data_IF_996883022278
#
_entry.id   IF_996883022278
#
_cell.length_a   1.000
_cell.length_b   1.000
_cell.length_c   1.000
_cell.angle_alpha   90.00
_cell.angle_beta   90.00
_cell.angle_gamma   90.00
#
_symmetry.space_group_name_H-M   'P 1'
#
loop_
_entity.id
_entity.type
_entity.pdbx_description
1 polymer ?
#
# COMPACT_ATOMS: atom_id res chain seq x y z
N UNK A 1 8.50 1.28 35.51
CA UNK A 1 7.92 2.26 35.37
C UNK A 1 8.95 2.99 33.86
N UNK A 2 9.74 2.64 32.69
CA UNK A 2 10.03 2.94 32.22
C UNK A 2 9.53 2.45 30.69
N UNK A 3 8.53 1.34 30.55
CA UNK A 3 8.26 0.80 29.72
C UNK A 3 6.25 1.58 28.75
N UNK A 4 6.20 2.55 29.59
CA UNK A 4 4.99 3.18 29.24
C UNK A 4 5.58 4.97 28.23
N UNK A 5 6.35 4.86 28.25
CA UNK A 5 7.05 6.33 27.75
C UNK A 5 7.78 5.88 26.22
N UNK A 6 8.04 4.15 26.44
CA UNK A 6 8.99 4.01 25.08
C UNK A 6 7.85 3.06 24.30
N UNK A 7 6.60 2.60 24.57
CA UNK A 7 5.41 2.39 24.12
C UNK A 7 5.13 2.97 23.24
N UNK A 8 4.56 4.39 23.97
CA UNK A 8 4.28 5.65 23.50
C UNK A 8 5.08 6.28 22.23
N UNK A 9 6.24 6.59 22.33
CA UNK A 9 7.14 7.09 21.11
C UNK A 9 6.97 6.21 20.20
N UNK A 10 7.15 4.31 20.36
CA UNK A 10 7.43 3.74 19.42
C UNK A 10 6.16 3.26 18.38
N UNK A 11 4.83 3.44 19.18
CA UNK A 11 3.66 4.32 18.77
C UNK A 11 3.61 5.41 17.81
N UNK A 12 3.95 6.67 18.43
CA UNK A 12 3.81 7.79 17.76
C UNK A 12 4.67 7.48 16.08
N UNK A 13 5.57 7.06 16.65
CA UNK A 13 6.72 6.92 15.69
C UNK A 13 6.18 6.09 14.41
N UNK A 14 5.47 5.18 14.61
CA UNK A 14 4.75 4.31 13.70
C UNK A 14 3.46 5.31 13.19
N UNK A 15 2.84 5.53 14.11
CA UNK A 15 1.41 6.29 13.12
C UNK A 15 1.14 7.82 13.02
N UNK A 16 2.53 8.68 13.18
CA UNK A 16 2.30 9.98 13.62
C UNK A 16 3.60 10.69 12.24
N UNK A 17 4.56 9.92 12.55
CA UNK A 17 5.98 10.70 11.95
C UNK A 17 6.11 10.90 10.47
N UNK A 18 5.06 10.07 10.16
CA UNK A 18 4.92 10.65 8.04
C UNK A 18 4.06 12.17 8.34
N UNK A 19 3.16 12.52 9.14
CA UNK A 19 2.23 12.96 9.54
C UNK A 19 3.18 14.83 9.93
N UNK A 20 4.01 14.29 11.00
CA UNK A 20 5.03 15.15 11.39
C UNK A 20 6.20 15.82 10.48
N UNK A 21 6.38 15.04 9.50
CA UNK A 21 7.39 14.88 8.14
C UNK A 21 6.50 15.80 7.16
N UNK A 22 5.04 15.61 7.14
CA UNK A 22 4.13 16.49 6.05
C UNK A 22 3.71 17.68 6.61
N UNK A 23 3.98 17.71 8.05
CA UNK A 23 3.86 19.18 8.51
C UNK A 23 5.27 20.31 8.29
N UNK A 24 6.49 19.81 8.57
CA UNK A 24 7.96 20.30 8.47
C UNK A 24 7.78 20.35 7.07
N UNK A 25 7.49 19.53 6.26
CA UNK A 25 8.07 19.82 4.74
C UNK A 25 7.01 20.91 3.85
N UNK A 26 6.24 20.91 4.60
CA UNK A 26 4.98 22.45 4.31
C UNK A 26 5.91 23.59 4.76
N UNK A 27 5.97 23.74 6.03
CA UNK A 27 6.45 24.74 6.52
C UNK A 27 7.98 25.46 5.62
N UNK A 28 8.96 24.28 5.89
CA UNK A 28 10.23 24.20 5.07
C UNK A 28 10.43 24.64 3.74
N UNK A 29 9.46 23.94 2.94
CA UNK A 29 9.32 23.64 1.64
C UNK A 29 10.02 22.22 1.28
N UNK A 30 9.45 21.49 -0.10
CA UNK A 30 10.01 20.47 -0.05
C UNK A 30 11.47 20.22 -0.84
N UNK A 31 11.87 21.28 -0.79
CA UNK A 31 13.92 21.29 -0.56
C UNK A 31 14.25 20.42 0.76
N UNK A 32 13.57 20.73 1.68
CA UNK A 32 14.20 20.73 2.83
C UNK A 32 13.31 19.29 3.47
N UNK A 33 13.12 18.39 2.46
CA UNK A 33 12.59 17.03 3.00
C UNK A 33 13.26 16.14 3.89
N UNK A 34 14.85 16.49 3.50
CA UNK A 34 15.64 15.44 4.27
C UNK A 34 16.06 16.12 5.67
N UNK A 35 16.07 17.50 5.76
CA UNK A 35 15.46 18.07 7.38
C UNK A 35 14.88 17.98 8.23
N UNK A 36 13.39 17.99 7.29
CA UNK A 36 12.05 17.66 7.79
C UNK A 36 12.03 16.03 8.72
N UNK A 37 12.98 15.06 7.67
CA UNK A 37 12.76 13.49 8.43
C UNK A 37 13.87 13.65 9.81
N UNK A 38 15.30 14.02 9.04
CA UNK A 38 16.36 14.38 10.28
C UNK A 38 15.60 15.08 12.04
N UNK A 39 15.16 16.10 11.68
CA UNK A 39 14.53 16.77 13.03
C UNK A 39 13.70 16.12 13.38
N UNK A 40 12.45 15.37 12.74
CA UNK A 40 11.52 14.64 13.22
C UNK A 40 11.96 13.39 13.88
N UNK A 41 13.32 12.61 13.61
CA UNK A 41 14.22 11.43 14.51
C UNK A 41 14.62 11.86 15.71
N UNK A 42 15.34 13.26 15.35
CA UNK A 42 15.78 14.15 17.13
C UNK A 42 14.65 14.19 17.88
N UNK A 43 13.65 14.94 17.52
CA UNK A 43 12.50 14.91 18.34
C UNK A 43 12.03 13.85 18.95
N UNK A 44 12.06 12.57 18.41
CA UNK A 44 11.51 11.03 19.33
C UNK A 44 13.07 10.44 19.92
N UNK A 45 13.43 11.16 19.40
CA UNK A 45 14.64 10.61 20.27
C UNK A 45 14.99 11.12 21.64
N UNK A 46 14.76 12.47 21.67
CA UNK A 46 14.41 13.61 22.69
C UNK A 46 13.40 13.45 23.38
N UNK A 47 12.20 12.98 23.28
CA UNK A 47 11.01 12.03 23.75
C UNK A 47 11.76 11.08 24.51
N UNK A 48 12.23 10.04 24.17
CA UNK A 48 12.75 8.62 24.47
C UNK A 48 13.70 8.75 26.08
N UNK A 49 14.71 10.46 25.58
CA UNK A 49 15.39 10.35 26.53
C UNK A 49 14.74 11.06 27.93
N UNK A 50 13.57 12.11 27.77
CA UNK A 50 13.21 13.17 28.79
C UNK A 50 11.70 12.81 29.20
N UNK A 51 10.99 12.14 28.21
CA UNK A 51 9.85 11.79 29.35
C UNK A 51 9.53 10.90 30.07
N UNK A 52 10.40 9.99 29.99
CA UNK A 52 10.51 8.71 31.11
C UNK A 52 10.72 9.41 32.66
N UNK A 53 11.50 10.77 32.64
CA UNK A 53 12.01 11.80 33.69
C UNK A 53 11.51 12.89 34.21
N UNK A 54 10.36 13.43 32.71
CA UNK A 54 9.79 14.49 33.29
C UNK A 54 8.48 14.54 33.20
N UNK A 55 7.84 13.22 32.66
CA UNK A 55 6.61 13.05 32.15
C UNK A 55 6.07 12.82 30.83
N UNK A 56 5.24 12.35 30.51
CA UNK A 56 4.46 12.70 28.93
C UNK A 56 3.94 14.16 29.14
N UNK A 57 4.06 14.97 28.16
CA UNK A 57 3.33 16.30 27.84
C UNK A 57 1.82 15.85 27.78
N UNK A 58 0.77 16.82 28.06
CA UNK A 58 -0.81 16.20 27.67
C UNK A 58 -1.02 16.07 26.16
N UNK A 59 -0.30 17.19 25.41
CA UNK A 59 -0.18 16.85 23.64
C UNK A 59 1.09 16.51 23.23
N UNK A 60 1.85 15.27 23.52
CA UNK A 60 2.87 14.79 22.61
C UNK A 60 3.24 14.90 21.64
N UNK A 61 2.10 14.83 20.74
CA UNK A 61 2.44 15.27 19.36
C UNK A 61 2.94 16.84 18.99
N UNK A 62 1.88 17.84 19.88
CA UNK A 62 2.19 19.25 19.49
C UNK A 62 3.77 19.50 20.11
N UNK A 63 4.01 18.85 20.91
CA UNK A 63 5.48 19.03 21.33
C UNK A 63 6.86 18.41 21.03
N UNK A 64 6.22 17.14 20.00
CA UNK A 64 7.13 16.78 19.21
C UNK A 64 7.33 17.88 17.81
N UNK A 65 6.13 18.26 17.61
CA UNK A 65 5.86 18.76 16.64
C UNK A 65 6.84 20.32 16.93
N UNK A 66 7.07 20.88 17.71
CA UNK A 66 7.70 22.23 18.41
C UNK A 66 8.99 21.96 18.51
N UNK A 67 9.49 20.37 18.95
CA UNK A 67 10.56 20.42 19.22
C UNK A 67 11.43 19.99 17.96
N UNK A 68 10.92 19.86 17.06
CA UNK A 68 11.19 19.29 15.90
C UNK A 68 11.62 20.91 14.52
N UNK A 69 10.38 21.42 14.75
CA UNK A 69 10.54 22.92 14.36
C UNK A 69 11.91 23.34 14.85
N UNK A 70 11.95 23.38 16.41
CA UNK A 70 12.80 24.34 16.87
C UNK A 70 14.39 24.05 16.20
N UNK A 71 14.38 23.01 16.12
CA UNK A 71 15.68 22.18 15.64
C UNK A 71 15.87 22.55 13.96
N UNK A 72 15.09 22.38 13.55
CA UNK A 72 15.36 22.64 11.92
C UNK A 72 15.73 24.39 11.58
N UNK A 73 14.64 24.96 12.29
CA UNK A 73 15.31 26.68 12.71
C UNK A 73 16.79 26.70 13.02
N UNK A 74 16.77 26.36 14.31
CA UNK A 74 18.18 26.08 14.91
C UNK A 74 19.61 25.67 13.57
N UNK A 75 19.45 24.54 13.00
CA UNK A 75 20.34 23.94 11.54
C UNK A 75 19.75 24.98 10.37
N UNK A 76 19.01 25.34 10.16
CA UNK A 76 19.17 26.47 9.18
C UNK A 76 19.52 28.04 9.32
N UNK A 77 19.36 28.00 10.63
CA UNK A 77 20.02 29.31 11.41
C UNK A 77 21.86 29.42 10.93
N UNK A 78 22.37 28.33 11.65
CA UNK A 78 23.68 27.81 11.79
C UNK A 78 24.29 27.77 9.88
N UNK A 79 23.39 27.02 8.66
CA UNK A 79 23.98 27.25 7.61
C UNK A 79 24.04 28.46 6.95
N UNK A 80 22.75 29.28 7.29
CA UNK A 80 22.92 30.88 6.83
C UNK A 80 23.72 31.32 7.05
N UNK A 81 24.28 31.51 8.65
CA UNK A 81 25.04 32.20 9.23
C UNK A 81 26.74 31.96 8.55
N UNK A 82 26.73 30.21 8.08
CA UNK A 82 28.15 30.16 7.14
C UNK A 82 27.83 30.89 6.04
N UNK A 83 27.01 30.98 5.31
CA UNK A 83 26.51 31.56 3.61
C UNK A 83 26.55 33.20 3.74
N UNK A 84 26.73 34.07 4.80
CA UNK A 84 26.91 35.57 4.78
C UNK A 84 24.90 36.15 3.87
N UNK A 85 24.14 34.93 3.97
CA UNK A 85 22.76 35.51 3.74
C UNK A 85 21.63 34.95 4.63
N UNK A 86 21.87 35.29 5.72
CA UNK A 86 21.04 34.69 6.97
C UNK A 86 19.89 35.52 7.27
N UNK A 87 19.79 36.96 7.50
CA UNK A 87 18.43 37.56 7.62
C UNK A 87 17.41 37.87 6.87
N UNK A 88 17.65 37.10 5.47
CA UNK A 88 16.92 37.37 4.39
C UNK A 88 16.09 35.63 4.16
N UNK A 89 16.60 34.69 4.51
CA UNK A 89 16.19 33.52 4.90
C UNK A 89 15.70 33.00 6.08
N UNK A 90 15.76 33.91 7.30
CA UNK A 90 15.38 34.01 8.31
C UNK A 90 13.80 34.20 8.18
N UNK A 91 13.77 35.78 7.84
CA UNK A 91 12.64 36.09 6.85
C UNK A 91 11.93 35.52 6.42
N UNK A 92 12.01 35.36 5.06
CA UNK A 92 11.28 34.50 4.24
C UNK A 92 10.30 32.54 4.79
N UNK A 93 11.27 32.22 5.91
CA UNK A 93 10.84 31.21 7.09
C UNK A 93 9.74 31.64 7.82
N UNK A 94 9.76 33.10 8.24
CA UNK A 94 8.98 33.55 9.07
C UNK A 94 7.61 34.61 8.54
N UNK A 95 7.87 34.74 7.41
CA UNK A 95 6.72 34.93 6.67
C UNK A 95 5.86 33.78 5.88
N UNK A 96 6.94 32.58 5.66
CA UNK A 96 6.27 31.32 5.36
C UNK A 96 5.42 30.40 6.39
N UNK A 97 5.81 30.63 7.57
CA UNK A 97 5.41 30.50 8.70
C UNK A 97 4.15 31.22 9.27
N UNK A 98 3.94 32.69 9.29
CA UNK A 98 3.00 33.05 9.61
C UNK A 98 1.69 32.82 8.32
N UNK A 99 2.28 33.04 7.36
CA UNK A 99 1.00 32.60 6.15
C UNK A 99 0.52 30.97 6.18
N UNK A 100 1.31 30.40 6.40
CA UNK A 100 1.06 28.67 7.17
C UNK A 100 -0.19 29.01 8.45
N UNK A 101 0.53 29.51 9.16
CA UNK A 101 -0.58 29.76 10.66
C UNK A 101 -2.00 30.69 10.01
N UNK A 102 -1.63 32.06 9.56
CA UNK A 102 -2.91 32.40 8.87
C UNK A 102 -3.81 31.66 8.61
N UNK A 103 -3.37 30.64 7.23
CA UNK A 103 -4.29 29.36 6.57
C UNK A 103 -4.90 28.46 7.61
N UNK A 104 -4.14 28.54 8.34
CA UNK A 104 -4.82 27.32 9.72
C UNK A 104 -5.60 27.85 10.49
N UNK A 105 -5.92 29.19 10.50
CA UNK A 105 -6.84 30.39 11.13
C UNK A 105 -7.71 30.95 10.26
N UNK A 106 -8.12 31.16 9.08
CA UNK A 106 -8.47 31.57 8.20
C UNK A 106 -9.64 30.14 7.42
N UNK A 107 -9.05 28.62 7.67
CA UNK A 107 -9.66 27.93 7.16
C UNK A 107 -10.40 27.09 8.42
N UNK A 108 -10.11 27.45 9.02
CA UNK A 108 -12.00 27.43 10.42
C UNK A 108 -13.24 26.93 9.61
N UNK A 109 -13.41 27.69 8.76
CA UNK A 109 -14.61 26.99 7.43
C UNK A 109 -14.56 26.65 6.46
N UNK A 110 -13.52 26.12 6.07
CA UNK A 110 -13.23 25.61 4.96
C UNK A 110 -12.32 24.17 5.20
N UNK A 111 -12.30 23.35 4.09
CA UNK A 111 -11.68 21.88 4.00
C UNK A 111 -10.15 22.41 4.55
N UNK A 112 -9.90 21.57 5.87
CA UNK A 112 -8.48 21.41 6.53
C UNK A 112 -7.89 21.00 5.42
N UNK A 113 -6.20 21.54 4.50
CA UNK A 113 -5.40 21.21 3.70
C UNK A 113 -4.95 19.93 4.42
N UNK A 114 -4.58 18.64 3.87
CA UNK A 114 -3.90 17.43 4.80
C UNK A 114 -2.49 17.77 4.18
N UNK A 115 -1.90 17.98 5.07
CA UNK A 115 -0.56 18.08 4.78
C UNK A 115 -0.11 16.62 4.49
N UNK A 116 -0.75 15.25 5.25
CA UNK A 116 -0.76 13.86 4.31
C UNK A 116 -0.71 13.87 3.25
N UNK A 117 -2.11 14.74 2.64
CA UNK A 117 -2.34 14.56 1.07
C UNK A 117 -1.27 15.25 0.68
N UNK A 118 -0.97 16.50 0.81
CA UNK A 118 0.36 17.36 0.12
C UNK A 118 1.39 16.22 -0.09
N UNK A 119 1.55 15.92 1.19
CA UNK A 119 3.08 14.75 1.05
C UNK A 119 2.66 13.61 0.21
N UNK A 120 1.88 13.28 0.12
CA UNK A 120 1.29 11.85 -0.83
C UNK A 120 1.34 12.68 -2.47
N UNK A 121 0.65 13.34 -2.56
CA UNK A 121 0.61 14.16 -4.21
C UNK A 121 2.17 14.54 -4.92
N UNK A 122 2.99 15.02 -3.44
CA UNK A 122 4.51 15.34 -3.65
C UNK A 122 5.24 13.77 -4.02
N UNK A 123 5.36 12.79 -3.03
CA UNK A 123 5.73 11.88 -3.16
C UNK A 123 5.13 10.98 -4.47
N UNK A 124 4.32 11.21 -5.00
CA UNK A 124 3.98 10.38 -6.04
C UNK A 124 4.30 10.69 -7.38
N UNK A 125 4.78 12.51 -7.33
CA UNK A 125 4.84 13.42 -8.82
C UNK A 125 5.25 12.26 -9.72
N UNK A 126 4.62 12.25 -11.09
CA UNK A 126 4.97 11.98 -12.17
C UNK A 126 6.39 11.46 -12.54
N UNK A 127 7.08 12.78 -12.43
CA UNK A 127 8.99 12.85 -13.13
C UNK A 127 9.60 12.12 -12.14
N UNK A 128 8.51 11.36 -10.82
CA UNK A 128 9.62 10.42 -10.02
C UNK A 128 9.37 9.31 -10.75
N UNK A 129 10.43 8.12 -11.30
CA UNK A 129 10.20 6.73 -11.47
C UNK A 129 9.35 5.65 -10.72
N UNK A 130 8.32 5.23 -11.09
CA UNK A 130 7.79 4.38 -10.32
C UNK A 130 8.10 3.67 -8.55
N UNK A 131 9.18 2.86 -8.83
CA UNK A 131 9.78 2.08 -7.96
C UNK A 131 10.53 3.51 -6.51
N UNK A 132 10.45 4.95 -7.33
CA UNK A 132 10.97 5.78 -6.52
C UNK A 132 9.96 6.72 -5.54
N UNK A 133 8.81 6.86 -6.34
CA UNK A 133 7.36 6.66 -5.78
C UNK A 133 6.98 6.09 -4.74
N UNK A 134 7.37 4.73 -4.93
CA UNK A 134 6.56 4.03 -3.62
C UNK A 134 7.60 3.81 -2.38
N UNK A 135 8.84 4.12 -2.82
CA UNK A 135 9.99 4.04 -1.79
C UNK A 135 9.57 5.47 -1.50
N UNK A 136 9.65 6.60 -1.40
CA UNK A 136 9.33 7.82 -0.73
C UNK A 136 8.25 7.86 -0.35
N UNK A 137 7.19 7.46 -0.76
CA UNK A 137 5.75 7.33 0.07
C UNK A 137 5.34 6.63 1.04
N UNK A 138 6.20 4.99 1.13
CA UNK A 138 6.52 4.63 2.07
C UNK A 138 7.22 5.21 3.37
N UNK A 139 8.72 5.57 3.10
CA UNK A 139 9.40 6.34 3.85
C UNK A 139 8.84 7.73 4.59
N UNK A 140 8.30 8.81 3.87
CA UNK A 140 7.83 9.86 4.30
C UNK A 140 6.39 9.90 5.31
N UNK A 141 5.58 8.86 4.16
CA UNK A 141 4.03 8.95 4.19
C UNK A 141 3.84 7.83 5.57
N UNK A 142 4.18 6.83 5.15
CA UNK A 142 3.64 5.57 5.80
C UNK A 142 5.06 5.49 7.07
N UNK A 143 6.36 6.33 7.07
CA UNK A 143 6.97 6.11 8.58
C UNK A 143 8.11 4.84 8.02
N UNK A 144 8.16 3.98 6.97
CA UNK A 144 9.07 2.67 7.28
C UNK A 144 10.28 3.05 6.99
N UNK A 145 11.19 2.38 7.10
CA UNK A 145 12.60 2.55 7.50
C UNK A 145 13.35 1.73 5.68
N UNK A 146 14.62 2.31 5.67
CA UNK A 146 15.08 1.46 4.39
C UNK A 146 14.97 0.38 4.54
N UNK A 147 15.33 -0.33 5.70
CA UNK A 147 15.26 -2.00 5.46
C UNK A 147 14.06 -2.38 5.76
N UNK A 148 12.80 -1.89 6.22
CA UNK A 148 12.09 -2.52 5.87
C UNK A 148 11.21 -2.65 4.45
N UNK A 149 11.16 -0.86 4.06
CA UNK A 149 11.39 -1.23 2.35
C UNK A 149 11.78 -2.02 1.52
N UNK A 150 12.94 -2.21 1.79
CA UNK A 150 14.00 -3.09 0.89
C UNK A 150 13.17 -4.66 0.86
N UNK A 151 13.15 -5.67 2.52
CA UNK A 151 12.05 -6.19 2.32
C UNK A 151 11.29 -6.35 2.01
N UNK A 152 10.58 -5.35 2.35
CA UNK A 152 9.00 -5.28 1.49
C UNK A 152 9.23 -5.64 -0.33
N UNK A 153 9.86 -5.29 -1.16
CA UNK A 153 10.26 -5.20 -2.37
C UNK A 153 11.19 -6.06 -2.45
N UNK A 154 12.13 -6.90 -1.61
CA UNK A 154 12.98 -8.07 -2.47
C UNK A 154 14.18 -7.37 -2.61
N UNK A 155 13.88 -5.76 -2.34
CA UNK A 155 15.12 -4.98 -2.93
C UNK A 155 16.65 -4.91 -2.23
N UNK A 156 17.90 -4.81 -2.32
CA UNK A 156 19.17 -4.44 -1.72
C UNK A 156 18.66 -3.03 -1.34
N UNK A 157 19.14 -2.76 0.46
CA UNK A 157 18.83 -1.80 1.17
C UNK A 157 19.57 -0.38 0.29
N UNK A 158 21.08 -0.66 -0.13
CA UNK A 158 21.34 0.32 -0.94
C UNK A 158 20.86 0.62 -2.19
N UNK A 159 19.98 -0.51 -2.94
CA UNK A 159 19.27 0.48 -4.08
C UNK A 159 18.20 1.00 -3.56
N UNK A 160 17.34 0.82 -2.25
CA UNK A 160 16.36 1.32 -2.10
C UNK A 160 16.82 2.84 -1.27
N UNK A 161 18.02 3.04 -0.80
CA UNK A 161 18.83 4.49 -0.60
C UNK A 161 18.83 5.64 -1.22
N UNK A 162 19.48 4.69 -2.98
CA UNK A 162 19.50 5.17 -3.84
C UNK A 162 18.00 5.82 -4.53
N UNK A 163 16.85 5.24 -4.58
CA UNK A 163 15.77 5.43 -5.01
C UNK A 163 15.37 6.44 -4.39
N UNK A 164 15.68 6.50 -3.01
CA UNK A 164 15.07 7.96 -2.38
C UNK A 164 15.99 8.96 -2.55
N UNK A 165 17.12 8.47 -2.36
CA UNK A 165 17.84 10.12 -2.85
C UNK A 165 17.53 10.63 -4.35
N UNK A 166 17.44 9.59 -5.26
CA UNK A 166 17.35 10.39 -6.56
C UNK A 166 15.78 10.89 -6.39
N UNK A 167 14.91 10.31 -6.05
CA UNK A 167 13.51 10.91 -6.21
C UNK A 167 13.35 12.18 -5.16
N UNK A 168 14.28 12.50 -4.01
CA UNK A 168 14.49 13.52 -2.85
C UNK A 168 15.21 14.55 -4.13
N UNK A 169 15.95 14.46 -5.44
CA UNK A 169 16.54 14.73 -5.86
C UNK A 169 15.66 15.24 -7.29
N UNK A 170 14.87 14.82 -7.62
CA UNK A 170 14.67 15.20 -8.59
C UNK A 170 13.39 15.73 -8.05
N UNK A 171 12.36 16.12 -6.58
CA UNK A 171 11.79 17.33 -6.11
C UNK A 171 12.45 18.69 -6.08
N UNK A 172 13.59 18.17 -5.44
CA UNK A 172 14.75 20.07 -5.65
C UNK A 172 14.90 20.34 -6.87
N UNK A 173 15.32 19.56 -7.93
CA UNK A 173 15.67 19.69 -9.19
C UNK A 173 14.80 20.53 -10.10
N UNK A 174 13.42 19.72 -10.11
CA UNK A 174 12.26 20.16 -10.88
C UNK A 174 11.29 21.18 -9.68
N UNK A 175 11.46 21.54 -8.63
CA UNK A 175 10.74 22.65 -7.82
C UNK A 175 9.71 22.80 -7.58
N UNK A 176 9.17 20.71 -7.03
CA UNK A 176 8.32 20.14 -7.14
C UNK A 176 7.06 21.13 -5.88
N UNK A 177 6.08 21.63 -6.12
CA UNK A 177 5.11 22.13 -5.26
C UNK A 177 4.94 21.09 -3.99
N UNK A 178 4.56 21.61 -2.93
CA UNK A 178 3.87 20.65 -1.77
C UNK A 178 2.34 21.06 -2.43
N UNK A 179 1.63 21.92 -3.23
CA UNK A 179 0.36 21.84 -2.74
C UNK A 179 -0.43 20.87 -3.89
N UNK A 180 -1.54 20.77 -3.40
CA UNK A 180 -2.72 20.00 -4.34
C UNK A 180 -2.63 20.69 -5.50
N UNK A 181 -2.57 19.61 -6.84
CA UNK A 181 -2.38 19.52 -8.07
C UNK A 181 -4.12 20.23 -8.64
N UNK A 182 -3.50 20.97 -9.52
CA UNK A 182 -4.57 21.99 -10.54
C UNK A 182 -5.77 20.96 -10.85
N UNK A 183 -6.71 21.57 -11.09
CA UNK A 183 -8.04 20.55 -11.79
C UNK A 183 -7.42 19.91 -12.52
N UNK A 184 -6.76 20.44 -13.92
CA UNK A 184 -5.99 20.00 -15.08
C UNK A 184 -5.69 19.05 -14.88
N UNK A 185 -4.67 18.71 -13.59
CA UNK A 185 -3.23 17.90 -13.66
C UNK A 185 -4.08 16.69 -12.49
N UNK A 186 -5.24 17.15 -12.05
CA UNK A 186 -5.35 16.28 -10.96
C UNK A 186 -5.79 14.64 -11.04
N UNK A 187 -6.26 14.67 -12.50
CA UNK A 187 -6.60 13.18 -13.33
C UNK A 187 -5.41 12.40 -13.04
N UNK A 188 -4.57 12.76 -13.48
CA UNK A 188 -2.96 12.07 -13.44
C UNK A 188 -2.56 12.00 -13.05
N UNK A 189 -2.63 13.05 -11.68
CA UNK A 189 -1.61 13.21 -10.49
C UNK A 189 -1.69 11.84 -9.57
N UNK A 190 -3.53 11.99 -9.91
CA UNK A 190 -4.55 11.19 -9.03
C UNK A 190 -4.14 9.57 -9.57
N UNK A 191 -3.90 9.05 -10.46
CA UNK A 191 -3.60 8.00 -11.31
C UNK A 191 -2.28 7.40 -10.71
N UNK A 192 -1.15 8.01 -10.70
CA UNK A 192 0.04 8.11 -9.94
C UNK A 192 0.04 7.64 -8.31
N UNK A 193 -0.91 8.58 -7.11
CA UNK A 193 -1.36 8.46 -6.44
C UNK A 193 -1.99 6.78 -6.03
N UNK A 194 -2.85 6.66 -6.58
CA UNK A 194 -3.78 5.01 -6.85
C UNK A 194 -2.83 3.85 -7.22
N UNK A 195 -2.00 4.23 -7.83
CA UNK A 195 -1.17 3.12 -8.38
C UNK A 195 0.07 3.02 -7.23
N UNK A 196 0.68 3.86 -6.55
CA UNK A 196 1.47 3.62 -5.41
C UNK A 196 0.77 3.31 -4.32
N UNK A 197 -0.46 3.55 -4.00
CA UNK A 197 -1.55 2.74 -2.38
C UNK A 197 -1.41 1.17 -3.36
N UNK A 198 -2.01 1.09 -4.72
CA UNK A 198 -2.75 -0.11 -4.88
C UNK A 198 -0.93 -1.52 -4.79
N UNK A 199 -0.02 -0.69 -5.48
CA UNK A 199 1.30 -1.63 -4.97
C UNK A 199 1.58 -1.70 -3.28
N UNK A 200 1.65 -0.73 -2.78
CA UNK A 200 1.59 -0.86 -1.33
C UNK A 200 0.33 -1.43 -0.62
N UNK A 201 -0.94 -1.59 -1.03
CA UNK A 201 -1.61 -2.66 -0.48
C UNK A 201 -1.16 -4.40 -0.49
N UNK A 202 -0.97 -4.59 -2.01
CA UNK A 202 -0.51 -5.47 -2.54
C UNK A 202 0.83 -6.36 -1.87
N UNK A 203 1.73 -5.38 -1.70
CA UNK A 203 3.17 -6.00 -0.62
C UNK A 203 2.73 -6.43 0.69
N UNK A 204 1.50 -5.40 1.37
CA UNK A 204 1.22 -5.65 2.45
C UNK A 204 0.40 -7.03 2.51
N UNK A 205 -0.53 -7.32 1.59
CA UNK A 205 -1.41 -8.19 1.42
C UNK A 205 -0.68 -9.45 1.12
N UNK A 206 0.17 -9.67 0.20
CA UNK A 206 1.09 -11.01 -0.50
C UNK A 206 2.67 -10.91 -0.10
N UNK A 207 2.75 -10.67 1.14
CA UNK A 207 4.33 -10.39 1.67
C UNK A 207 5.17 -11.41 1.45
N UNK A 208 6.08 -11.20 0.30
CA UNK A 208 7.08 -12.67 -0.93
C UNK A 208 7.93 -12.59 0.11
N UNK A 209 8.68 -12.14 1.26
CA UNK A 209 9.86 -13.02 2.30
C UNK A 209 9.73 -12.62 3.57
N UNK A 210 9.11 -13.68 4.10
CA UNK A 210 9.21 -13.99 5.56
C UNK A 210 8.77 -14.60 6.48
N UNK A 211 8.66 -14.66 8.04
CA UNK A 211 7.78 -15.57 8.33
C UNK A 211 6.16 -15.39 8.40
N UNK A 212 5.78 -14.09 8.44
CA UNK A 212 4.59 -13.77 8.07
C UNK A 212 4.36 -13.52 6.49
N UNK A 213 3.32 -14.46 6.12
CA UNK A 213 2.75 -14.42 5.03
C UNK A 213 2.01 -12.72 4.86
N UNK A 214 1.66 -11.91 5.75
CA UNK A 214 0.88 -10.48 5.81
C UNK A 214 1.41 -9.70 6.15
N UNK A 215 1.70 -8.69 5.76
CA UNK A 215 2.36 -7.45 6.34
C UNK A 215 0.33 -6.51 6.61
N UNK A 216 0.42 -6.78 7.61
CA UNK A 216 -1.02 -5.82 8.10
C UNK A 216 -1.14 -4.71 8.01
N UNK A 217 0.16 -4.25 8.67
CA UNK A 217 0.67 -2.62 9.13
C UNK A 217 0.60 -2.02 7.38
N UNK A 218 0.90 -2.46 6.51
CA UNK A 218 1.13 -1.84 5.06
C UNK A 218 -0.17 -1.96 4.46
N UNK A 219 -0.83 -3.40 4.08
CA UNK A 219 -2.08 -2.87 3.55
C UNK A 219 -3.36 -1.67 4.74
N UNK A 220 -3.19 -1.98 6.08
CA UNK A 220 -4.11 -0.63 6.89
C UNK A 220 -3.87 0.63 6.35
N UNK A 221 -2.13 0.51 6.27
CA UNK A 221 -1.71 1.70 5.50
C UNK A 221 -2.25 2.57 4.64
N UNK A 222 -1.91 0.95 3.35
CA UNK A 222 -2.82 2.10 2.22
C UNK A 222 -3.94 2.30 2.44
N UNK A 223 -4.93 1.53 2.90
CA UNK A 223 -6.53 1.44 3.06
C UNK A 223 -6.55 3.13 4.33
N UNK A 224 -5.63 3.65 5.29
CA UNK A 224 -5.64 4.96 6.12
C UNK A 224 -5.57 6.18 4.74
N UNK A 225 -4.26 5.81 4.35
CA UNK A 225 -4.10 6.68 2.71
C UNK A 225 -5.19 6.90 1.62
N UNK A 226 -5.55 5.81 1.19
CA UNK A 226 -6.96 5.70 0.25
C UNK A 226 -8.07 6.46 0.76
N UNK A 227 -8.25 6.33 2.30
CA UNK A 227 -9.37 6.96 2.94
C UNK A 227 -9.13 8.44 3.05
N UNK A 228 -7.92 9.27 2.98
CA UNK A 228 -7.72 10.42 3.15
C UNK A 228 -8.43 10.81 1.68
N UNK A 229 -7.82 10.51 0.66
CA UNK A 229 -8.26 10.89 -1.06
C UNK A 229 -10.10 10.99 -1.30
N UNK A 230 -10.56 9.53 -0.49
CA UNK A 230 -12.08 9.67 -0.41
C UNK A 230 -13.15 10.93 -0.04
N UNK A 231 -12.05 11.42 1.33
CA UNK A 231 -13.20 12.29 2.39
C UNK A 231 -12.53 14.08 1.65
N UNK A 232 -11.40 13.96 1.05
CA UNK A 232 -11.33 15.10 0.53
C UNK A 232 -11.65 15.72 -0.53
N UNK A 233 -12.58 16.97 -0.94
CA UNK A 233 -13.43 16.68 -1.96
C UNK A 233 -12.57 17.57 -3.09
N UNK A 234 -11.65 17.67 -3.16
CA UNK A 234 -10.97 17.66 -5.06
C UNK A 234 -10.14 16.57 -5.15
N UNK A 235 -10.09 15.38 -4.19
CA UNK A 235 -9.90 14.14 -4.65
C UNK A 235 -11.05 13.04 -4.66
N UNK A 236 -11.86 13.30 -3.86
CA UNK A 236 -12.81 12.00 -3.94
C UNK A 236 -13.52 11.94 -5.11
N UNK A 237 -13.45 10.71 -5.81
CA UNK A 237 -13.72 10.29 -6.95
C UNK A 237 -13.95 8.65 -6.87
N UNK A 238 -14.77 8.56 -8.47
CA UNK A 238 -15.51 6.80 -8.51
C UNK A 238 -13.82 6.25 -8.06
N UNK A 239 -13.13 6.52 -8.83
CA UNK A 239 -11.66 5.54 -9.10
C UNK A 239 -10.92 5.38 -7.51
N UNK A 240 -11.08 6.31 -7.12
CA UNK A 240 -10.46 6.43 -5.28
C UNK A 240 -11.38 5.92 -4.51
N UNK A 241 -12.55 5.45 -4.40
CA UNK A 241 -13.94 4.65 -4.07
C UNK A 241 -13.64 3.10 -4.55
N UNK A 242 -13.40 3.25 -6.01
CA UNK A 242 -13.45 1.74 -6.33
C UNK A 242 -11.93 1.07 -5.71
N UNK A 243 -10.87 1.74 -5.39
CA UNK A 243 -9.88 1.07 -5.39
C UNK A 243 -9.91 1.28 -3.28
N UNK A 244 -10.30 1.74 -2.76
CA UNK A 244 -10.73 1.50 -1.22
C UNK A 244 -11.56 0.15 -0.95
N UNK A 245 -12.90 0.47 -2.05
CA UNK A 245 -13.43 -0.86 -1.86
C UNK A 245 -12.58 -1.90 -1.93
N UNK A 246 -11.81 -2.27 -3.15
CA UNK A 246 -11.07 -3.45 -3.22
C UNK A 246 -10.17 -4.28 -2.10
N UNK A 247 -9.88 -2.55 -1.57
CA UNK A 247 -8.30 -2.86 -0.52
C UNK A 247 -9.12 -3.28 0.50
N UNK A 248 -10.42 -2.74 0.87
CA UNK A 248 -11.57 -3.53 2.35
C UNK A 248 -11.74 -4.63 1.92
N UNK A 249 -12.48 -5.44 0.73
CA UNK A 249 -12.60 -6.56 0.86
C UNK A 249 -11.59 -7.43 0.42
N UNK A 250 -10.67 -6.98 0.37
CA UNK A 250 -9.29 -8.35 0.37
C UNK A 250 -8.60 -8.13 1.94
N UNK A 251 -8.56 -7.39 2.67
CA UNK A 251 -8.62 -6.83 3.71
C UNK A 251 -9.23 -7.38 4.69
N UNK A 252 -10.52 -7.58 4.76
CA UNK A 252 -11.10 -8.06 5.65
C UNK A 252 -11.79 -9.65 5.40
N UNK A 253 -10.56 -9.96 4.53
CA UNK A 253 -10.59 -11.85 4.72
C UNK A 253 -9.24 -12.14 5.82
N UNK A 254 -8.50 -10.96 5.65
CA UNK A 254 -6.75 -11.67 6.31
C UNK A 254 -6.84 -12.57 7.13
N UNK A 255 -7.95 -12.18 8.51
CA UNK A 255 -7.91 -13.61 9.86
C UNK A 255 -7.94 -14.40 9.22
N UNK A 256 -9.34 -14.91 8.35
CA UNK A 256 -8.55 -15.88 7.54
C UNK A 256 -8.11 -17.03 6.60
N UNK A 257 -7.00 -16.11 6.07
CA UNK A 257 -5.93 -16.55 5.27
C UNK A 257 -5.07 -17.43 5.89
N UNK A 258 -4.82 -17.10 7.08
CA UNK A 258 -3.56 -18.24 7.73
C UNK A 258 -3.88 -19.43 8.56
N UNK A 259 -4.04 -20.08 8.14
CA UNK A 259 -4.45 -21.43 9.39
C UNK A 259 -3.78 -21.33 10.94
N UNK A 260 -4.27 -22.10 11.42
CA UNK A 260 -3.74 -22.71 12.50
C UNK A 260 -1.91 -22.53 13.08
N UNK A 261 -1.77 -23.65 11.92
CA UNK A 261 -0.35 -23.68 11.58
C UNK A 261 0.65 -22.66 11.27
N UNK A 262 0.10 -21.07 10.70
CA UNK A 262 0.66 -19.93 9.98
C UNK A 262 0.97 -20.33 8.91
N UNK A 263 0.04 -21.32 8.08
CA UNK A 263 -0.20 -22.01 6.77
C UNK A 263 -1.01 -20.90 6.01
N UNK A 264 -0.52 -20.92 4.68
CA UNK A 264 -1.94 -20.24 3.47
C UNK A 264 -2.89 -20.93 3.45
N UNK A 265 -4.14 -20.46 4.23
CA UNK A 265 -5.31 -21.08 3.31
C UNK A 265 -5.99 -20.98 1.98
N UNK A 266 -6.41 -21.09 1.20
CA UNK A 266 -7.41 -21.14 0.25
C UNK A 266 -8.02 -20.92 0.13
N UNK A 267 -9.14 -19.93 -0.81
CA UNK A 267 -10.26 -19.31 -0.27
C UNK A 267 -11.32 -20.19 -0.38
N UNK A 268 -11.32 -21.66 -0.84
CA UNK A 268 -12.37 -22.82 -0.11
C UNK A 268 -12.24 -23.34 1.17
N UNK A 269 -11.01 -22.95 1.90
CA UNK A 269 -10.32 -23.82 3.04
C UNK A 269 -10.85 -22.26 4.05
N UNK A 270 -10.82 -21.01 3.73
CA UNK A 270 -11.29 -19.96 4.70
C UNK A 270 -12.35 -19.82 5.57
N UNK A 271 -12.38 -19.92 6.65
CA UNK A 271 -13.67 -19.95 7.86
C UNK A 271 -13.89 -18.05 7.01
N UNK A 272 -15.17 -18.09 6.82
CA UNK A 272 -15.79 -17.03 6.20
C UNK A 272 -16.34 -16.40 7.37
N UNK A 273 -16.46 -16.89 8.70
CA UNK A 273 -16.83 -16.30 10.26
C UNK A 273 -15.83 -15.46 10.41
N UNK A 274 -14.69 -15.69 10.52
CA UNK A 274 -13.20 -14.65 10.63
C UNK A 274 -13.12 -13.46 9.67
N UNK A 275 -14.21 -13.38 8.97
CA UNK A 275 -14.73 -12.17 7.85
C UNK A 275 -14.99 -10.86 8.90
N UNK A 276 -13.87 -10.07 8.11
CA UNK A 276 -14.48 -8.64 9.40
C UNK A 276 -15.59 -8.19 8.45
N UNK A 277 -16.88 -8.43 9.21
CA UNK A 277 -18.06 -8.24 8.62
C UNK A 277 -18.33 -6.45 8.59
N UNK A 278 -17.58 -5.93 9.68
CA UNK A 278 -17.80 -4.33 9.40
C UNK A 278 -16.94 -3.98 8.00
N UNK A 279 -15.93 -3.99 7.69
CA UNK A 279 -15.48 -3.66 6.73
C UNK A 279 -15.54 -4.23 5.18
N UNK A 280 -16.07 -5.53 5.33
CA UNK A 280 -16.92 -5.57 3.78
C UNK A 280 -18.60 -4.71 3.71
N UNK A 281 -19.03 -4.60 5.23
CA UNK A 281 -20.03 -3.40 4.79
C UNK A 281 -19.35 -2.04 4.49
N UNK A 282 -18.24 -1.81 4.92
CA UNK A 282 -18.11 -0.20 4.54
C UNK A 282 -17.11 -0.38 2.98
N UNK A 283 -16.86 -1.71 2.33
CA UNK A 283 -16.33 -1.40 1.18
C UNK A 283 -17.71 -1.99 0.35
N UNK A 284 -18.82 -2.44 0.40
CA UNK A 284 -19.95 -1.82 0.02
C UNK A 284 -20.27 -0.65 -0.22
N UNK A 285 -20.28 0.46 0.72
CA UNK A 285 -20.54 1.88 0.45
C UNK A 285 -19.41 2.60 -0.25
N UNK A 286 -18.56 1.84 -0.51
CA UNK A 286 -17.36 2.48 -1.27
C UNK A 286 -17.72 2.03 -2.67
N UNK A 287 -18.22 0.75 -2.79
CA UNK A 287 -18.51 0.20 -4.27
C UNK A 287 -19.74 0.65 -4.88
N UNK A 288 -20.61 1.11 -3.86
CA UNK A 288 -21.63 2.32 -4.50
C UNK A 288 -21.46 3.43 -5.42
N UNK A 289 -20.56 4.40 -4.05
CA UNK A 289 -20.03 5.34 -4.02
C UNK A 289 -18.88 5.35 -5.51
N UNK A 290 -18.42 4.29 -5.70
CA UNK A 290 -17.47 3.70 -6.91
C UNK A 290 -18.41 3.67 -8.19
N UNK A 291 -19.92 3.58 -8.27
CA UNK A 291 -20.25 3.11 -9.17
C UNK A 291 -21.49 4.88 -9.29
N UNK A 292 -20.99 5.97 -8.88
CA UNK A 292 -21.89 7.03 -9.29
C UNK A 292 -20.45 8.02 -10.26
N UNK A 293 -21.17 8.15 -11.31
CA UNK A 293 -20.59 8.75 -12.61
C UNK A 293 -19.91 8.12 -13.53
N UNK A 294 -19.20 8.45 -14.46
CA UNK A 294 -18.81 8.22 -15.87
C UNK A 294 -17.39 7.46 -15.58
N UNK A 295 -16.38 7.49 -15.01
CA UNK A 295 -15.45 7.36 -14.99
C UNK A 295 -15.24 5.68 -14.54
N UNK A 296 -14.44 4.75 -15.16
CA UNK A 296 -14.47 3.43 -15.21
C UNK A 296 -12.87 2.83 -15.31
N UNK A 297 -12.74 2.12 -14.30
CA UNK A 297 -11.19 1.61 -14.33
C UNK A 297 -10.89 0.00 -13.75
N UNK A 298 -10.16 -0.70 -14.05
CA UNK A 298 -9.64 -1.91 -13.47
C UNK A 298 -9.93 -1.85 -12.27
N UNK A 299 -9.55 -0.91 -11.17
CA UNK A 299 -10.20 -1.21 -9.90
C UNK A 299 -11.69 -1.44 -9.34
N UNK A 300 -12.07 -0.61 -10.23
CA UNK A 300 -13.90 -0.70 -10.55
C UNK A 300 -14.43 -2.23 -10.70
N UNK A 301 -13.49 -2.81 -11.95
CA UNK A 301 -14.06 -4.48 -11.83
C UNK A 301 -13.49 -5.58 -10.83
N UNK A 302 -12.11 -5.20 -10.60
CA UNK A 302 -11.60 -5.85 -9.55
C UNK A 302 -12.27 -5.78 -7.85
N UNK A 303 -12.20 -4.90 -8.07
CA UNK A 303 -13.61 -4.52 -6.52
C UNK A 303 -14.91 -5.24 -6.86
N UNK A 304 -15.05 -5.10 -7.99
CA UNK A 304 -16.73 -6.17 -8.46
C UNK A 304 -16.84 -7.79 -8.13
N UNK A 305 -15.50 -8.29 -8.54
CA UNK A 305 -15.30 -9.76 -8.23
C UNK A 305 -14.88 -9.91 -6.90
N UNK A 306 -14.20 -8.80 -5.94
CA UNK A 306 -13.87 -9.07 -4.67
C UNK A 306 -15.43 -8.94 -4.11
N UNK A 307 -16.24 -8.39 -4.60
CA UNK A 307 -17.48 -8.15 -3.92
C UNK A 307 -18.29 -9.25 -4.04
N UNK A 308 -18.40 -9.96 -5.15
CA UNK A 308 -19.12 -11.13 -5.38
C UNK A 308 -18.46 -12.39 -4.41
N UNK A 309 -17.03 -12.56 -3.79
CA UNK A 309 -16.85 -13.05 -2.78
C UNK A 309 -17.23 -13.11 -1.49
N UNK A 310 -17.45 -11.74 -1.66
CA UNK A 310 -17.69 -11.24 -0.02
C UNK A 310 -19.18 -11.19 -0.15
N UNK A 311 -19.89 -11.51 -0.94
CA UNK A 311 -21.28 -11.98 -0.68
C UNK A 311 -21.87 -12.91 -0.85
N UNK A 312 -21.30 -13.86 -1.01
CA UNK A 312 -21.59 -15.53 -0.61
C UNK A 312 -21.22 -16.34 0.47
N UNK A 313 -22.65 -16.53 1.13
CA UNK A 313 -22.57 -17.27 1.94
C UNK A 313 -21.08 -18.42 2.28
N UNK A 314 -20.75 -19.26 1.21
CA UNK A 314 -20.01 -20.54 1.41
C UNK A 314 -19.41 -20.20 -0.04
N UNK A 315 -18.03 -20.62 -0.08
CA UNK A 315 -17.42 -20.97 -1.28
C UNK A 315 -18.40 -21.23 -2.23
N UNK A 316 -18.85 -22.69 -2.27
CA UNK A 316 -19.55 -23.41 -3.11
C UNK A 316 -20.99 -22.21 -3.65
N UNK A 317 -21.53 -21.39 -2.95
CA UNK A 317 -22.22 -20.67 -3.20
C UNK A 317 -21.76 -19.27 -4.80
N UNK A 318 -20.44 -19.03 -4.47
CA UNK A 318 -19.85 -18.00 -5.10
C UNK A 318 -20.48 -17.66 -6.46
N UNK A 319 -20.49 -16.70 -6.81
CA UNK A 319 -21.38 -16.36 -8.56
C UNK A 319 -20.19 -16.62 -9.42
N UNK A 320 -19.85 -17.62 -9.84
CA UNK A 320 -18.08 -17.94 -10.39
C UNK A 320 -18.75 -17.30 -11.98
N UNK A 321 -19.80 -17.65 -12.59
CA UNK A 321 -20.22 -16.86 -13.94
C UNK A 321 -20.60 -15.20 -13.46
N UNK A 322 -20.59 -14.96 -12.77
CA UNK A 322 -20.72 -13.46 -13.04
C UNK A 322 -19.35 -13.02 -12.72
N UNK A 323 -18.48 -13.60 -11.79
CA UNK A 323 -16.73 -13.57 -11.91
C UNK A 323 -16.05 -13.64 -13.29
N UNK A 324 -16.38 -14.83 -13.97
CA UNK A 324 -16.43 -14.85 -15.20
C UNK A 324 -16.26 -13.94 -16.36
N UNK A 325 -17.42 -13.18 -16.02
CA UNK A 325 -17.83 -11.72 -16.79
C UNK A 325 -17.35 -10.62 -16.85
N UNK A 326 -16.85 -10.32 -15.37
CA UNK A 326 -16.45 -9.20 -14.68
C UNK A 326 -14.61 -9.12 -15.43
N UNK A 327 -14.15 -10.55 -15.14
CA UNK A 327 -12.63 -10.93 -15.65
C UNK A 327 -12.61 -10.51 -17.24
N UNK A 328 -13.47 -10.78 -18.15
CA UNK A 328 -14.01 -11.18 -19.31
C UNK A 328 -13.86 -9.34 -19.96
N UNK A 329 -14.76 -8.41 -19.16
CA UNK A 329 -14.64 -7.10 -19.27
C UNK A 329 -12.74 -6.60 -18.63
N UNK A 330 -12.60 -7.28 -17.51
CA UNK A 330 -11.29 -6.69 -16.87
C UNK A 330 -10.18 -7.38 -17.84
N UNK A 331 -10.16 -8.09 -18.64
CA UNK A 331 -8.94 -8.51 -19.56
C UNK A 331 -9.48 -7.23 -20.96
N UNK A 332 -10.97 -6.87 -21.86
CA UNK A 332 -11.20 -6.22 -22.40
C UNK A 332 -10.36 -4.54 -21.98
N UNK A 333 -10.63 -4.63 -21.17
CA UNK A 333 -9.68 -3.27 -20.73
C UNK A 333 -8.28 -2.96 -20.24
N UNK A 334 -7.94 -3.99 -19.78
CA UNK A 334 -6.29 -4.18 -19.64
C UNK A 334 -5.92 -5.69 -19.70
N UNK A 335 -5.46 -5.92 -20.94
CA UNK A 335 -4.63 -7.51 -21.07
C UNK A 335 -3.26 -7.65 -20.45
N UNK A 336 -3.99 -8.79 -19.17
CA UNK A 336 -2.98 -8.95 -18.66
C UNK A 336 -2.76 -10.43 -18.28
N UNK A 337 -2.18 -11.25 -18.57
CA UNK A 337 -1.89 -12.92 -18.55
C UNK A 337 -1.84 -13.05 -17.43
N UNK A 338 -1.49 -12.36 -16.38
CA UNK A 338 -2.27 -12.65 -14.84
C UNK A 338 -3.36 -12.53 -14.39
N UNK A 339 -4.15 -11.78 -15.09
CA UNK A 339 -5.86 -11.32 -15.56
C UNK A 339 -6.47 -13.13 -15.45
N UNK A 340 -5.85 -13.22 -17.02
CA UNK A 340 -6.45 -14.05 -17.77
C UNK A 340 -5.86 -15.78 -16.74
N UNK A 341 -4.86 -15.87 -16.16
CA UNK A 341 -4.95 -16.98 -15.54
C UNK A 341 -5.80 -17.02 -14.24
N UNK A 342 -6.33 -15.95 -13.47
CA UNK A 342 -7.17 -15.54 -12.91
C UNK A 342 -8.85 -15.93 -13.34
N UNK A 343 -8.75 -15.54 -14.55
CA UNK A 343 -10.02 -15.88 -15.21
C UNK A 343 -10.03 -17.14 -15.47
N UNK A 344 -8.89 -18.14 -15.34
CA UNK A 344 -9.28 -19.71 -16.29
C UNK A 344 -9.46 -20.12 -14.49
N UNK A 345 -9.00 -19.82 -13.34
CA UNK A 345 -9.33 -20.41 -12.09
C UNK A 345 -10.79 -20.29 -11.54
N UNK A 346 -11.25 -19.49 -12.62
CA UNK A 346 -13.06 -19.00 -11.90
C UNK A 346 -13.45 -19.95 -13.01
N UNK A 347 -13.49 -20.05 -14.35
CA UNK A 347 -13.75 -20.43 -15.41
C UNK A 347 -13.69 -22.46 -14.72
N UNK A 348 -12.61 -22.47 -14.22
CA UNK A 348 -12.75 -23.90 -13.85
C UNK A 348 -13.63 -24.56 -12.80
N UNK A 349 -14.00 -23.40 -11.79
CA UNK A 349 -15.19 -23.40 -10.26
C UNK A 349 -16.30 -23.02 -11.24
N UNK A 350 -16.80 -22.30 -12.42
CA UNK A 350 -17.83 -22.49 -12.98
C UNK A 350 -18.31 -23.61 -14.16
N UNK A 351 -17.09 -24.21 -14.60
CA UNK A 351 -17.21 -25.38 -15.46
C UNK A 351 -16.78 -26.34 -16.05
N UNK A 352 -16.09 -26.84 -14.56
CA UNK A 352 -15.58 -27.60 -14.33
C UNK A 352 -13.89 -27.39 -15.11
N UNK A 353 -12.72 -28.24 -14.01
CA UNK A 353 -11.46 -28.93 -14.06
C UNK A 353 -11.10 -28.79 -15.16
N UNK A 354 -11.60 -29.25 -16.56
CA UNK A 354 -10.98 -29.45 -17.96
C UNK A 354 -11.26 -28.04 -18.66
N UNK A 355 -12.02 -27.85 -18.01
CA UNK A 355 -12.17 -25.92 -19.02
C UNK A 355 -11.35 -25.20 -18.65
N UNK A 356 -11.01 -25.06 -16.99
CA UNK A 356 -10.19 -24.26 -17.00
C UNK A 356 -8.51 -24.53 -17.13
N UNK A 357 -8.10 -26.05 -17.47
CA UNK A 357 -7.21 -26.09 -17.66
C UNK A 357 -7.15 -26.09 -19.35
N UNK A 358 -8.03 -26.11 -20.13
CA UNK A 358 -7.86 -25.36 -21.85
C UNK A 358 -7.75 -24.07 -21.52
N UNK A 359 -8.54 -23.06 -20.63
CA UNK A 359 -8.45 -21.93 -20.90
C UNK A 359 -6.91 -21.56 -20.13
N UNK A 360 -6.30 -22.35 -19.49
CA UNK A 360 -4.77 -21.92 -19.34
C UNK A 360 -3.67 -22.18 -20.54
N UNK A 361 -4.25 -23.64 -21.20
CA UNK A 361 -3.09 -23.89 -22.73
C UNK A 361 -3.38 -23.01 -23.13
N UNK A 362 -4.44 -21.94 -23.38
CA UNK A 362 -4.33 -20.93 -24.18
C UNK A 362 -3.39 -19.51 -24.24
N UNK A 363 -3.04 -19.55 -23.01
CA UNK A 363 -2.26 -18.13 -22.24
C UNK A 363 -0.86 -18.94 -21.42
N UNK A 364 -0.87 -20.12 -21.16
CA UNK A 364 0.47 -20.79 -20.68
C UNK A 364 1.64 -20.40 -21.80
N UNK A 365 1.98 -19.99 -22.94
CA UNK A 365 2.64 -20.14 -23.58
C UNK A 365 3.67 -18.30 -23.38
N UNK A 366 2.97 -17.52 -22.83
CA UNK A 366 3.04 -16.14 -22.95
C UNK A 366 4.27 -16.05 -21.82
N UNK A 367 5.64 -15.33 -22.09
CA UNK A 367 6.53 -15.03 -22.03
C UNK A 367 6.56 -14.84 -19.95
N UNK A 368 5.42 -13.84 -19.68
CA UNK A 368 5.64 -13.50 -18.45
C UNK A 368 5.00 -14.19 -18.04
N UNK A 369 4.36 -15.48 -18.25
CA UNK A 369 3.89 -16.33 -17.28
C UNK A 369 5.20 -17.54 -17.17
N UNK A 370 6.24 -17.44 -17.32
CA UNK A 370 7.03 -18.90 -18.22
C UNK A 370 8.12 -19.17 -16.63
N UNK A 371 8.26 -17.75 -16.04
CA UNK A 371 8.60 -17.85 -14.58
C UNK A 371 7.73 -17.93 -13.25
N UNK A 372 6.49 -18.02 -13.61
CA UNK A 372 5.21 -17.45 -12.76
C UNK A 372 4.91 -18.83 -11.95
N UNK A 373 5.08 -19.23 -10.85
CA UNK A 373 5.17 -20.32 -10.25
C UNK A 373 3.57 -20.77 -10.05
N UNK A 374 2.80 -19.42 -10.26
CA UNK A 374 1.18 -19.90 -9.83
C UNK A 374 0.54 -20.53 -10.97
N UNK A 375 1.05 -20.48 -12.36
CA UNK A 375 0.46 -21.18 -13.38
C UNK A 375 0.61 -22.84 -13.63
N UNK A 376 1.96 -23.06 -13.19
CA UNK A 376 1.78 -24.54 -12.59
C UNK A 376 1.13 -24.99 -11.60
N UNK A 377 1.60 -24.16 -10.52
CA UNK A 377 0.66 -24.66 -8.70
C UNK A 377 -0.81 -24.28 -9.23
N UNK A 378 -1.45 -23.73 -10.30
CA UNK A 378 -2.43 -23.97 -10.58
C UNK A 378 -3.24 -24.90 -11.44
N UNK A 379 -2.16 -25.74 -12.06
CA UNK A 379 -2.41 -26.95 -13.43
C UNK A 379 -2.33 -28.15 -12.09
N UNK A 380 -1.70 -28.03 -11.06
CA UNK A 380 -1.02 -28.96 -10.26
C UNK A 380 -2.66 -29.17 -9.04
N UNK A 381 -3.39 -28.25 -8.95
CA UNK A 381 -4.68 -28.08 -7.91
C UNK A 381 -5.64 -28.55 -9.05
N UNK A 382 -5.63 -28.36 -10.43
CA UNK A 382 -6.75 -28.76 -11.47
C UNK A 382 -6.86 -30.07 -11.60
N UNK A 383 -5.89 -30.88 -11.94
CA UNK A 383 -5.43 -31.97 -12.30
C UNK A 383 -5.46 -32.81 -10.57
N UNK A 384 -5.03 -32.68 -9.87
CA UNK A 384 -5.68 -33.19 -8.18
C UNK A 384 -7.19 -33.40 -8.14
N UNK A 385 -7.93 -32.29 -8.74
CA UNK A 385 -9.23 -31.88 -8.42
C UNK A 385 -10.03 -33.44 -9.49
N UNK A 386 -9.19 -33.35 -10.43
CA UNK A 386 -9.70 -34.47 -11.54
C UNK A 386 -9.22 -35.97 -11.03
N UNK A 387 -8.38 -36.11 -9.87
CA UNK A 387 -8.05 -37.38 -9.68
C UNK A 387 -6.72 -38.05 -10.07
N UNK A 388 -5.91 -37.23 -11.08
CA UNK A 388 -5.05 -37.59 -12.16
C UNK A 388 -3.65 -36.93 -10.83
N UNK A 389 -3.61 -37.86 -9.46
CA UNK A 389 -2.43 -37.65 -9.13
C UNK A 389 -0.91 -37.45 -9.18
N UNK A 390 -1.03 -38.16 -10.35
CA UNK A 390 0.56 -37.97 -11.02
C UNK A 390 0.63 -36.64 -11.87
N UNK A 391 -0.16 -36.14 -13.04
CA UNK A 391 0.30 -35.09 -13.20
C UNK A 391 -0.31 -33.86 -12.45
N UNK A 392 -0.60 -34.04 -11.32
CA UNK A 392 -0.79 -32.79 -10.27
C UNK A 392 0.56 -33.10 -9.38
N UNK A 393 1.42 -33.77 -9.01
CA UNK A 393 2.51 -33.46 -8.75
C UNK A 393 3.54 -33.31 -10.05
N UNK A 394 3.31 -33.83 -10.78
CA UNK A 394 4.63 -32.93 -12.06
C UNK A 394 4.28 -31.19 -12.09
N UNK A 395 3.21 -31.42 -11.71
CA UNK A 395 3.28 -29.36 -12.11
C UNK A 395 3.31 -28.85 -10.76
N UNK A 396 2.94 -29.44 -9.10
CA UNK A 396 3.84 -28.90 -8.07
C UNK A 396 5.23 -29.18 -8.16
N UNK A 397 5.97 -29.79 -8.92
CA UNK A 397 7.26 -30.16 -8.80
C UNK A 397 7.71 -29.29 -9.71
N UNK A 398 7.11 -28.77 -10.43
CA UNK A 398 7.32 -27.26 -11.64
C UNK A 398 7.34 -26.25 -10.71
N UNK A 399 5.78 -25.76 -10.27
CA UNK A 399 6.01 -24.87 -8.87
C UNK A 399 6.99 -24.73 -8.48
N UNK A 400 7.41 -25.40 -7.65
CA UNK A 400 8.94 -25.53 -7.28
C UNK A 400 9.96 -25.24 -6.91
N UNK A 401 9.92 -24.67 -8.40
CA UNK A 401 11.57 -24.59 -8.80
C UNK A 401 11.06 -23.20 -9.29
N UNK A 402 10.17 -22.59 -9.12
CA UNK A 402 10.41 -21.38 -9.33
C UNK A 402 10.11 -20.54 -8.13
N UNK A 403 11.05 -19.14 -7.77
CA UNK A 403 10.65 -18.39 -6.81
C UNK A 403 9.31 -18.21 -6.47
N UNK A 404 9.01 -18.33 -4.94
CA UNK A 404 7.57 -18.42 -4.41
C UNK A 404 8.39 -18.41 -2.48
N UNK A 405 7.38 -17.80 -2.28
CA UNK A 405 7.49 -17.01 -0.83
C UNK A 405 7.53 -18.68 0.11
N UNK A 406 8.39 -18.54 1.50
CA UNK A 406 8.27 -19.87 2.41
C UNK A 406 6.95 -20.33 2.63
N UNK A 407 5.85 -19.64 3.18
CA UNK A 407 4.56 -20.26 3.44
C UNK A 407 3.87 -20.67 1.92
N UNK A 408 4.48 -20.16 0.91
CA UNK A 408 4.02 -20.91 -0.67
C UNK A 408 4.36 -22.29 -1.06
N UNK A 409 5.49 -22.29 -0.92
CA UNK A 409 6.63 -23.29 -0.91
C UNK A 409 6.43 -24.28 0.19
N UNK A 410 5.93 -23.81 1.43
CA UNK A 410 5.35 -25.17 2.34
C UNK A 410 3.85 -25.52 2.02
N UNK A 411 3.17 -24.67 1.22
CA UNK A 411 1.74 -25.06 0.75
C UNK A 411 2.15 -26.02 -0.18
N UNK A 412 2.87 -25.98 -1.39
CA UNK A 412 3.08 -26.67 -2.58
C UNK A 412 3.90 -27.92 -2.08
N UNK A 413 4.73 -28.30 -1.12
CA UNK A 413 5.19 -29.02 -0.77
C UNK A 413 4.36 -30.54 0.03
N UNK A 414 3.08 -29.22 0.68
CA UNK A 414 1.96 -30.47 1.79
C UNK A 414 1.25 -30.83 0.42
N UNK A 415 0.90 -30.01 -0.87
CA UNK A 415 0.33 -30.69 -2.07
C UNK A 415 0.75 -31.64 -2.76
N UNK A 416 2.11 -31.53 -2.83
CA UNK A 416 2.85 -32.75 -3.85
C UNK A 416 2.87 -34.18 -2.92
N UNK A 417 3.11 -33.94 -1.31
CA UNK A 417 3.25 -34.77 -0.55
C UNK A 417 1.66 -35.35 -0.59
N UNK A 418 0.15 -34.82 -0.62
CA UNK A 418 -0.65 -35.35 -0.58
C UNK A 418 -0.91 -36.27 -1.86
N UNK A 419 -0.13 -36.26 -3.08
CA UNK A 419 -0.41 -36.96 -4.09
C UNK A 419 0.36 -38.10 -4.13
N UNK A 420 0.69 -38.84 -3.33
CA UNK A 420 2.07 -39.42 -2.79
C UNK A 420 3.18 -39.41 -3.96
N UNK A 421 3.52 -38.51 -3.84
CA UNK A 421 4.73 -38.06 -4.88
C UNK A 421 5.89 -37.57 -3.95
N UNK A 422 6.78 -38.66 -2.96
CA UNK A 422 7.88 -38.20 -2.45
C UNK A 422 8.84 -38.63 -2.93
#
# INVERSE_FOLDING_TARGET
MDNGAHALVDHLFRHQAGRMIATLTRIFGPRHIDLAEEVVQEALVRALQQWPYRGVPENPLAWLIQAAKNRALDLLRREASLREKSEEIVRAFAAQEEFANRRIETERGGELFDDTLGMIFMACHPSIPREGRVALTLKTVGGFGVSEIARAFLAKEPTVAQRLVRAKRLIRDEDVTFDLPTRAEMSTRLDSVLEVLYLLFNEGYTAHAGENLVRADLAQEAIRLCSLLVRHRATNRPKCHALLALMMFQAARLPARMGEGGELALLSEQDRSLWDRRMIYLAYKHLEAAAAGDEFTDYHLQAAIAACHAAASSYELTDWAEIVRLYDLLIALNPSPVVALNRAVAVAKWKGPEAGIRAIEEIGRHPALQHYYLLPATLGELWSEMGDAKKAAEFYRQALKHPCSEPERRFLSKRLEATGGA
#
